data_IF_196637283639
#
_entry.id   IF_196637283639
#
_cell.length_a   1.000
_cell.length_b   1.000
_cell.length_c   1.000
_cell.angle_alpha   90.00
_cell.angle_beta   90.00
_cell.angle_gamma   90.00
#
_symmetry.space_group_name_H-M   'P 1'
#
loop_
_entity.id
_entity.type
_entity.pdbx_description
1 polymer ?
#
# COMPACT_ATOMS: atom_id res chain seq x y z
N UNK A 1 -13.69 21.04 -0.29
CA UNK A 1 -14.16 19.54 0.34
C UNK A 1 -14.16 18.78 -0.66
N UNK A 2 -13.03 18.01 -0.48
CA UNK A 2 -12.86 16.67 -1.29
C UNK A 2 -13.32 15.83 -0.99
N UNK A 3 -14.30 15.17 -1.79
CA UNK A 3 -14.97 13.68 -1.13
C UNK A 3 -14.54 12.69 -2.29
N UNK A 4 -14.20 11.72 -1.73
CA UNK A 4 -13.42 10.34 -2.77
C UNK A 4 -14.74 9.64 -2.29
N UNK A 5 -15.99 9.95 -3.01
CA UNK A 5 -17.00 8.65 -3.36
C UNK A 5 -17.00 7.41 -3.59
N UNK A 6 -17.46 6.49 -2.95
CA UNK A 6 -17.55 5.19 -3.36
C UNK A 6 -16.01 4.45 -3.55
N UNK A 7 -15.54 4.29 -2.37
CA UNK A 7 -14.32 3.57 -2.81
C UNK A 7 -15.16 1.97 -2.12
N UNK A 8 -15.17 1.65 -2.91
CA UNK A 8 -15.05 0.17 -2.73
C UNK A 8 -14.09 -0.65 -2.20
N UNK A 9 -14.19 -1.51 -1.26
CA UNK A 9 -12.81 -2.21 -0.77
C UNK A 9 -12.10 -2.49 -1.65
N UNK A 10 -10.83 -2.56 -1.52
CA UNK A 10 -9.87 -2.30 -2.20
C UNK A 10 -9.73 -1.51 -3.38
N UNK A 11 -9.99 -0.54 -3.44
CA UNK A 11 -9.77 0.16 -4.68
C UNK A 11 -8.55 1.42 -4.38
N UNK A 12 -7.70 1.69 -5.02
CA UNK A 12 -6.56 3.03 -4.90
C UNK A 12 -7.06 4.05 -5.74
N UNK A 13 -6.71 5.31 -5.47
CA UNK A 13 -7.32 6.16 -6.34
C UNK A 13 -6.06 6.48 -7.26
N UNK A 14 -6.48 6.66 -8.33
CA UNK A 14 -6.15 6.62 -9.50
C UNK A 14 -4.46 7.29 -9.79
N UNK A 15 -4.13 8.79 -8.37
CA UNK A 15 -3.36 9.21 -8.46
C UNK A 15 -3.06 9.97 -6.98
N UNK A 16 -2.40 10.81 -7.01
CA UNK A 16 -2.51 11.91 -5.75
C UNK A 16 -3.35 12.95 -5.50
N UNK A 17 -4.22 13.28 -4.62
CA UNK A 17 -5.34 14.63 -4.78
C UNK A 17 -4.62 15.61 -4.12
N UNK A 18 -4.59 16.76 -5.02
CA UNK A 18 -4.18 17.88 -4.40
C UNK A 18 -4.90 18.88 -3.17
N UNK A 19 -4.13 18.72 -1.96
CA UNK A 19 -4.79 18.92 -0.36
C UNK A 19 -4.46 19.73 -0.37
N UNK A 20 -4.69 21.25 0.61
CA UNK A 20 -4.16 22.29 1.09
C UNK A 20 -3.94 21.58 2.75
N UNK A 21 -2.05 22.21 2.43
CA UNK A 21 -1.55 21.98 3.85
C UNK A 21 -2.13 22.76 5.48
N UNK A 22 -1.98 22.06 6.57
CA UNK A 22 -2.79 22.15 7.42
C UNK A 22 -3.47 21.30 8.20
N UNK A 23 -4.06 21.52 9.50
CA UNK A 23 -5.05 20.49 9.87
C UNK A 23 -6.34 20.34 9.11
N UNK A 24 -6.42 18.79 8.30
CA UNK A 24 -7.90 18.26 8.00
C UNK A 24 -8.67 17.23 8.16
N UNK A 25 -9.69 17.49 8.53
CA UNK A 25 -10.66 16.18 9.33
C UNK A 25 -10.63 15.35 7.68
N UNK A 26 -10.74 14.09 8.44
CA UNK A 26 -10.22 12.76 7.70
C UNK A 26 -12.13 12.38 8.06
N UNK A 27 -12.84 11.61 7.10
CA UNK A 27 -13.70 10.82 7.64
C UNK A 27 -14.19 9.94 6.64
N UNK A 28 -14.32 8.78 6.99
CA UNK A 28 -14.91 7.23 6.65
C UNK A 28 -16.11 7.15 6.72
N UNK A 29 -17.00 7.04 6.11
CA UNK A 29 -18.61 6.58 6.25
C UNK A 29 -19.08 5.13 5.45
N UNK A 30 -19.52 4.56 6.14
CA UNK A 30 -20.26 3.75 5.11
C UNK A 30 -21.07 3.53 4.33
N UNK A 31 -21.51 3.13 2.87
CA UNK A 31 -22.10 3.46 2.20
C UNK A 31 -23.56 3.34 1.90
N UNK A 32 -24.12 4.51 2.01
CA UNK A 32 -25.25 5.15 2.35
C UNK A 32 -25.71 5.40 3.58
N UNK A 33 -24.73 5.54 4.68
CA UNK A 33 -24.66 6.39 5.95
C UNK A 33 -23.87 7.31 6.28
N UNK A 34 -23.97 8.02 5.68
CA UNK A 34 -23.02 9.19 5.91
C UNK A 34 -22.88 10.03 7.14
N UNK A 35 -24.04 9.91 8.33
CA UNK A 35 -24.19 10.67 9.40
C UNK A 35 -23.39 9.91 10.57
N UNK A 36 -22.97 8.45 10.23
CA UNK A 36 -22.29 7.14 11.00
C UNK A 36 -20.97 7.66 10.66
N UNK A 37 -20.15 8.28 10.70
CA UNK A 37 -18.68 8.15 10.44
C UNK A 37 -17.93 6.38 11.13
N UNK A 38 -17.12 5.58 10.57
CA UNK A 38 -16.51 4.58 11.34
C UNK A 38 -15.04 5.39 11.70
N UNK A 39 -14.20 5.87 10.58
CA UNK A 39 -13.65 7.23 10.95
C UNK A 39 -13.91 8.34 11.33
N UNK A 40 -13.29 8.88 12.10
CA UNK A 40 -13.43 10.77 11.90
C UNK A 40 -12.46 11.27 13.19
N UNK A 41 -11.17 11.42 12.21
CA UNK A 41 -10.16 11.88 12.78
C UNK A 41 -9.36 13.27 12.11
N UNK A 42 -8.68 14.20 12.54
CA UNK A 42 -8.16 14.95 12.73
C UNK A 42 -6.79 14.80 12.38
N UNK A 43 -6.01 15.15 10.65
CA UNK A 43 -4.37 14.74 10.46
C UNK A 43 -3.92 15.82 10.10
N UNK A 44 -2.64 16.53 10.47
CA UNK A 44 -1.80 17.34 9.79
C UNK A 44 -1.46 16.91 8.62
N UNK A 45 -1.86 17.54 7.31
CA UNK A 45 -1.00 17.99 6.40
C UNK A 45 0.44 19.03 6.20
N UNK A 46 1.34 18.57 6.03
CA UNK A 46 2.55 19.50 5.61
C UNK A 46 2.36 19.86 4.23
N UNK A 47 3.08 21.11 4.03
CA UNK A 47 2.99 21.38 2.80
C UNK A 47 4.39 20.72 1.87
N UNK A 48 3.90 20.22 0.10
CA UNK A 48 4.77 19.72 -0.13
C UNK A 48 5.36 18.30 -0.06
N UNK A 49 4.37 17.21 1.03
CA UNK A 49 5.12 16.34 1.28
C UNK A 49 3.29 15.62 0.74
N UNK A 50 3.77 13.62 0.54
CA UNK A 50 2.63 12.87 -0.31
C UNK A 50 2.33 12.07 0.90
N UNK A 51 1.06 11.61 0.74
CA UNK A 51 0.68 10.77 2.07
C UNK A 51 -0.16 9.83 0.89
N UNK A 52 -0.40 8.61 1.26
CA UNK A 52 -1.01 7.53 1.03
C UNK A 52 -1.99 7.68 2.74
N UNK A 53 -3.28 7.22 2.84
CA UNK A 53 -4.34 6.85 4.01
C UNK A 53 -4.80 5.69 3.42
N UNK A 54 -5.11 4.62 3.89
CA UNK A 54 -5.33 3.32 4.29
C UNK A 54 -6.34 2.92 5.41
N UNK A 55 -8.21 3.24 4.84
CA UNK A 55 -8.97 2.70 5.86
C UNK A 55 -8.83 1.93 5.97
N UNK A 56 -8.79 0.56 7.36
CA UNK A 56 -8.62 -0.81 7.34
C UNK A 56 -9.27 -0.76 9.06
N UNK A 57 -9.51 -2.48 9.26
CA UNK A 57 -10.41 -3.26 10.14
C UNK A 57 -9.21 -3.97 10.38
N UNK A 58 -9.66 -4.48 12.13
CA UNK A 58 -9.33 -5.60 12.13
C UNK A 58 -10.27 -6.91 12.41
N UNK A 59 -9.99 -7.67 12.72
CA UNK A 59 -10.89 -8.90 12.40
C UNK A 59 -12.20 -8.31 13.59
N UNK A 60 -11.85 -7.76 14.28
CA UNK A 60 -13.20 -7.14 15.46
C UNK A 60 -14.06 -6.24 14.33
N UNK A 61 -13.76 -5.61 13.27
CA UNK A 61 -14.37 -4.85 12.95
C UNK A 61 -13.82 -3.57 13.53
N UNK A 62 -12.79 -2.82 14.56
CA UNK A 62 -12.64 -2.14 14.63
C UNK A 62 -11.92 -1.28 13.34
N UNK A 63 -12.49 0.22 12.60
CA UNK A 63 -11.67 0.59 12.11
C UNK A 63 -10.46 1.43 12.70
N UNK A 64 -9.62 1.87 11.45
CA UNK A 64 -8.74 2.97 12.01
C UNK A 64 -7.85 3.12 10.54
N UNK A 65 -7.58 4.71 11.02
CA UNK A 65 -6.76 5.33 9.68
C UNK A 65 -5.31 5.08 9.74
N UNK A 66 -4.78 4.02 8.88
CA UNK A 66 -3.46 4.52 8.59
C UNK A 66 -2.70 5.63 7.92
N UNK A 67 -1.80 6.59 8.46
CA UNK A 67 -0.69 7.29 7.41
C UNK A 67 0.37 6.74 6.89
N UNK A 68 0.37 7.02 5.34
CA UNK A 68 2.30 6.85 4.97
C UNK A 68 2.51 8.24 4.89
N UNK A 69 3.53 8.93 4.74
CA UNK A 69 4.58 9.32 4.01
C UNK A 69 4.76 9.07 3.40
N UNK A 70 5.17 9.55 2.04
CA UNK A 70 5.48 8.87 0.70
C UNK A 70 6.71 9.51 -0.06
N UNK A 71 7.76 9.22 0.42
CA UNK A 71 8.99 9.62 -0.37
C UNK A 71 8.86 9.27 -2.10
N UNK A 72 8.82 10.15 -2.66
CA UNK A 72 8.38 10.22 -4.11
C UNK A 72 9.43 10.45 -4.98
N UNK A 73 10.84 10.54 -4.13
CA UNK A 73 11.86 11.10 -4.89
C UNK A 73 12.27 9.91 -6.02
N UNK A 74 12.67 10.08 -7.01
CA UNK A 74 12.93 9.46 -8.50
C UNK A 74 13.54 8.34 -8.13
N UNK A 75 13.27 7.34 -8.70
CA UNK A 75 14.13 6.08 -8.73
C UNK A 75 15.49 6.56 -9.57
N UNK A 76 16.63 5.93 -9.19
CA UNK A 76 17.94 6.14 -10.12
C UNK A 76 17.96 5.35 -11.62
N UNK A 77 18.20 5.80 -12.51
CA UNK A 77 18.37 4.96 -13.68
C UNK A 77 18.27 3.49 -13.57
N UNK A 78 17.23 2.64 -14.56
CA UNK A 78 17.84 1.20 -14.18
C UNK A 78 16.91 0.54 -13.12
N UNK A 79 16.44 1.60 -11.81
CA UNK A 79 16.08 1.16 -10.74
C UNK A 79 14.43 1.50 -11.03
N UNK A 80 13.87 0.22 -9.69
CA UNK A 80 12.66 1.26 -9.82
C UNK A 80 12.42 1.39 -8.19
N UNK A 81 11.30 1.48 -8.03
CA UNK A 81 10.98 1.94 -6.22
C UNK A 81 10.03 1.03 -5.62
N UNK A 82 9.97 -0.07 -4.40
CA UNK A 82 8.83 -1.07 -3.91
C UNK A 82 8.66 -0.76 -2.47
N UNK A 83 7.15 -0.65 -2.09
CA UNK A 83 7.50 -1.07 -0.75
C UNK A 83 6.21 -2.11 -0.50
N UNK A 84 5.91 -2.39 0.80
CA UNK A 84 4.81 -3.16 1.05
C UNK A 84 3.81 -2.68 2.31
N UNK A 85 2.70 -2.61 1.58
CA UNK A 85 1.46 -2.37 2.97
C UNK A 85 0.74 -3.33 3.23
N UNK A 86 1.02 -4.13 4.16
CA UNK A 86 0.25 -5.21 5.19
C UNK A 86 -0.73 -4.70 6.02
N UNK A 87 -1.50 -5.09 5.20
CA UNK A 87 -3.44 -4.66 5.92
C UNK A 87 -3.85 -5.69 6.21
N UNK A 88 -3.27 -7.16 6.46
CA UNK A 88 -4.27 -8.62 6.36
C UNK A 88 -4.14 -8.91 7.99
N UNK A 89 -5.09 -8.23 8.47
CA UNK A 89 -5.13 -8.54 9.84
C UNK A 89 -4.67 -9.63 10.89
N UNK A 90 -5.15 -11.00 10.44
CA UNK A 90 -4.83 -12.21 10.76
C UNK A 90 -3.94 -13.08 10.37
N UNK A 91 -3.15 -12.78 9.50
CA UNK A 91 -1.48 -13.14 8.47
C UNK A 91 -0.48 -12.53 9.58
N UNK A 92 0.45 -13.29 9.93
CA UNK A 92 1.89 -13.20 10.74
C UNK A 92 2.67 -12.20 9.48
N UNK A 93 3.40 -11.65 10.16
CA UNK A 93 4.69 -10.79 9.59
C UNK A 93 4.45 -11.45 7.88
N UNK A 94 4.79 -10.60 6.85
CA UNK A 94 4.64 -11.10 5.85
C UNK A 94 6.81 -10.54 5.12
N UNK A 95 6.92 -11.35 4.12
CA UNK A 95 7.88 -10.61 3.60
C UNK A 95 7.91 -11.28 2.36
N UNK A 96 8.21 -10.51 1.17
CA UNK A 96 8.44 -10.19 -0.70
C UNK A 96 9.44 -10.27 -0.77
N UNK A 97 9.34 -11.35 -1.94
CA UNK A 97 10.94 -11.91 -2.34
C UNK A 97 10.46 -12.09 -4.06
N UNK A 98 11.86 -11.76 -4.88
CA UNK A 98 11.55 -12.07 -6.36
C UNK A 98 11.23 -13.06 -6.77
N UNK A 99 11.39 -14.13 -6.92
CA UNK A 99 11.28 -15.40 -7.67
C UNK A 99 11.89 -15.97 -8.47
N UNK A 100 13.44 -16.84 -8.46
CA UNK A 100 14.26 -17.19 -9.47
C UNK A 100 15.33 -16.51 -9.77
N UNK A 101 15.24 -15.19 -9.20
CA UNK A 101 16.51 -14.25 -8.66
C UNK A 101 17.54 -14.81 -8.66
N UNK A 102 17.81 -15.17 -7.24
CA UNK A 102 18.53 -15.84 -6.45
C UNK A 102 18.92 -14.68 -5.44
N UNK A 103 18.43 -13.83 -5.45
CA UNK A 103 18.18 -12.55 -4.56
C UNK A 103 17.54 -12.88 -3.11
N UNK A 104 17.53 -12.46 -1.88
CA UNK A 104 17.28 -13.03 -0.40
C UNK A 104 15.88 -11.95 -0.96
N UNK A 105 15.10 -12.03 0.44
CA UNK A 105 14.06 -11.48 0.53
C UNK A 105 14.18 -9.94 0.28
N UNK A 106 13.70 -9.32 -0.23
CA UNK A 106 13.73 -7.37 -0.86
C UNK A 106 12.99 -6.45 0.27
N UNK A 107 11.88 -7.45 1.10
CA UNK A 107 11.45 -6.92 2.41
C UNK A 107 11.44 -7.91 2.91
N UNK A 108 12.02 -8.43 3.97
CA UNK A 108 12.17 -9.63 4.78
C UNK A 108 10.82 -10.08 5.78
N UNK A 109 10.59 -8.68 5.89
CA UNK A 109 9.78 -8.53 7.44
C UNK A 109 9.43 -7.53 7.70
N UNK A 110 7.53 -7.50 7.26
CA UNK A 110 7.05 -6.21 8.16
C UNK A 110 5.60 -7.04 8.33
N UNK A 111 6.12 -6.53 9.25
CA UNK A 111 4.74 -6.49 10.39
C UNK A 111 3.18 -5.80 10.03
N UNK A 112 1.74 -6.43 10.29
CA UNK A 112 0.81 -5.93 10.15
C UNK A 112 0.69 -4.62 10.53
N UNK A 113 -0.14 -3.30 9.59
CA UNK A 113 0.01 -1.98 10.30
C UNK A 113 1.66 -1.50 9.71
N UNK A 114 2.65 -2.29 9.32
CA UNK A 114 3.92 -1.65 9.36
C UNK A 114 4.23 -0.84 9.01
N UNK A 115 4.36 0.67 8.66
CA UNK A 115 4.46 1.97 8.28
C UNK A 115 6.39 1.41 7.60
N UNK A 116 6.31 0.73 6.41
CA UNK A 116 7.38 0.81 5.77
C UNK A 116 7.49 1.93 5.26
N UNK A 117 8.16 2.73 5.86
CA UNK A 117 8.56 4.38 5.60
C UNK A 117 9.61 5.07 4.58
N UNK A 118 10.21 3.72 4.24
CA UNK A 118 11.07 3.31 3.12
C UNK A 118 10.56 2.53 1.94
N UNK A 119 10.88 2.93 0.84
CA UNK A 119 10.79 2.50 -0.33
C UNK A 119 11.91 1.21 -0.15
N UNK A 120 12.07 0.16 -0.74
CA UNK A 120 13.31 -0.60 -1.00
C UNK A 120 13.72 0.02 -2.32
N UNK A 121 14.96 0.20 -3.31
CA UNK A 121 15.42 0.55 -4.61
C UNK A 121 15.53 -0.99 -4.85
N UNK A 122 15.19 -1.31 -6.24
CA UNK A 122 15.04 -2.82 -7.01
C UNK A 122 15.84 -2.16 -8.45
N UNK A 123 16.22 -3.46 -9.10
CA UNK A 123 16.38 -3.78 -10.53
C UNK A 123 15.11 -3.57 -11.63
N UNK A 124 14.90 -2.65 -12.16
CA UNK A 124 13.93 -2.62 -13.39
C UNK A 124 14.22 -4.09 -14.16
N UNK A 125 12.95 -4.39 -14.81
CA UNK A 125 13.09 -5.75 -15.66
C UNK A 125 11.55 -6.66 -15.09
N UNK A 126 11.29 -7.62 -15.88
CA UNK A 126 10.55 -8.67 -15.55
C UNK A 126 10.44 -9.27 -13.72
N UNK A 127 10.23 -9.15 -13.25
CA UNK A 127 10.20 -9.89 -12.13
C UNK A 127 9.01 -10.75 -11.60
N UNK A 128 8.82 -12.00 -10.53
CA UNK A 128 8.09 -12.84 -10.32
C UNK A 128 7.78 -12.37 -9.10
N UNK A 129 6.86 -11.83 -8.39
CA UNK A 129 6.58 -11.67 -6.78
C UNK A 129 5.87 -12.39 -6.19
N UNK A 130 7.05 -13.24 -4.93
CA UNK A 130 6.31 -14.03 -4.22
C UNK A 130 5.87 -13.48 -2.62
N UNK A 131 4.74 -13.09 -2.38
CA UNK A 131 4.42 -12.58 -0.70
C UNK A 131 3.88 -14.12 -0.03
N UNK A 132 4.68 -14.23 0.93
CA UNK A 132 4.44 -15.18 2.00
C UNK A 132 5.01 -14.72 3.29
N UNK A 133 4.21 -15.24 4.57
CA UNK A 133 4.76 -15.08 5.87
C UNK A 133 6.18 -15.39 6.40
N UNK A 134 6.75 -14.76 6.62
CA UNK A 134 8.12 -14.85 7.32
C UNK A 134 8.43 -16.39 7.60
N UNK A 135 7.78 -17.30 8.35
CA UNK A 135 7.78 -18.08 9.11
C UNK A 135 7.19 -19.36 7.96
N UNK A 136 6.07 -18.93 7.08
CA UNK A 136 5.97 -20.04 6.07
C UNK A 136 6.54 -20.42 5.18
N UNK A 137 5.89 -21.69 4.62
CA UNK A 137 6.56 -22.75 3.67
C UNK A 137 6.14 -22.39 2.52
N UNK A 138 4.78 -21.56 2.58
CA UNK A 138 3.96 -21.30 1.05
C UNK A 138 3.71 -20.31 1.24
N UNK A 139 3.37 -19.47 -0.11
CA UNK A 139 2.83 -17.94 -0.35
C UNK A 139 1.62 -18.36 0.30
N UNK A 140 1.49 -16.98 0.45
CA UNK A 140 -0.02 -16.19 0.99
C UNK A 140 -1.00 -16.14 0.00
N UNK A 141 0.02 -15.96 -1.42
CA UNK A 141 -0.87 -15.22 -2.48
C UNK A 141 -0.19 -16.40 -3.61
N UNK A 142 -0.66 -17.08 -5.38
CA UNK A 142 -0.43 -16.80 -5.64
C UNK A 142 0.94 -15.86 -6.32
N UNK A 143 1.80 -17.06 -7.08
CA UNK A 143 2.94 -16.39 -7.63
C UNK A 143 2.54 -15.10 -8.63
N UNK A 144 3.22 -13.80 -8.51
CA UNK A 144 2.59 -12.76 -9.38
C UNK A 144 3.80 -12.18 -10.20
N UNK A 145 3.66 -12.71 -11.69
CA UNK A 145 4.41 -12.03 -12.99
C UNK A 145 4.19 -10.45 -12.60
N UNK A 146 5.10 -9.68 -13.20
CA UNK A 146 5.20 -8.26 -12.76
C UNK A 146 6.23 -7.63 -13.86
N UNK A 147 5.90 -6.55 -14.14
CA UNK A 147 7.10 -5.71 -14.78
C UNK A 147 7.19 -4.54 -13.81
N UNK A 148 8.64 -4.36 -13.19
CA UNK A 148 9.41 -3.33 -12.73
C UNK A 148 9.35 -2.45 -13.53
N UNK A 149 9.06 -1.29 -14.17
CA UNK A 149 9.73 -0.54 -15.04
C UNK A 149 10.33 0.92 -13.81
N UNK A 150 11.38 1.17 -14.83
CA UNK A 150 12.19 1.81 -14.26
C UNK A 150 11.76 3.54 -13.77
N UNK A 151 12.00 4.24 -13.08
CA UNK A 151 11.57 5.54 -12.62
C UNK A 151 9.86 5.25 -12.00
N UNK A 152 9.61 4.61 -11.57
CA UNK A 152 8.65 4.17 -11.00
C UNK A 152 8.72 3.86 -9.39
N UNK A 153 7.54 3.66 -8.44
CA UNK A 153 7.42 3.94 -7.08
C UNK A 153 5.93 2.89 -7.19
N UNK A 154 6.34 1.81 -6.52
CA UNK A 154 5.25 0.44 -6.40
C UNK A 154 5.06 0.45 -4.80
N UNK A 155 3.56 0.69 -4.69
CA UNK A 155 3.13 0.02 -3.03
C UNK A 155 2.39 -1.24 -3.30
N UNK A 156 2.63 -2.40 -2.79
CA UNK A 156 2.35 -3.63 -2.91
C UNK A 156 1.04 -3.30 -1.13
N UNK A 157 -0.10 -3.04 -2.02
CA UNK A 157 -0.87 -3.25 -0.91
C UNK A 157 -1.45 -4.85 -0.45
N UNK A 158 -1.43 -5.06 0.80
CA UNK A 158 -2.40 -7.14 1.27
C UNK A 158 -3.29 -6.53 1.25
N UNK A 159 -4.44 -7.02 1.14
CA UNK A 159 -5.71 -6.61 1.69
C UNK A 159 -6.47 -8.37 2.26
N UNK A 160 -7.45 -8.14 3.21
CA UNK A 160 -8.22 -9.59 3.34
C UNK A 160 -8.01 -10.13 4.14
N UNK A 161 -8.41 -11.34 4.51
CA UNK A 161 -8.37 -12.48 5.68
C UNK A 161 -7.99 -13.58 5.36
N UNK A 162 -7.45 -14.40 5.76
CA UNK A 162 -6.85 -15.87 6.06
C UNK A 162 -7.93 -16.72 6.27
N UNK A 163 -9.03 -16.17 7.04
CA UNK A 163 -10.39 -17.12 7.50
C UNK A 163 -10.63 -18.09 6.30
N UNK A 164 -11.79 -19.20 6.51
CA UNK A 164 -12.00 -19.90 5.71
C UNK A 164 -13.06 -19.31 4.92
N UNK A 165 -12.74 -19.56 3.46
CA UNK A 165 -14.11 -18.84 2.76
C UNK A 165 -13.49 -17.18 2.73
N UNK A 166 -12.43 -16.68 3.11
CA UNK A 166 -12.51 -15.36 2.69
C UNK A 166 -11.18 -15.07 1.94
N UNK A 167 -11.48 -14.12 0.60
CA UNK A 167 -10.21 -14.17 -0.13
C UNK A 167 -9.33 -13.02 0.38
N UNK A 168 -7.70 -13.27 0.33
CA UNK A 168 -7.09 -12.39 -0.19
C UNK A 168 -6.69 -11.91 -1.37
N UNK A 169 -6.03 -10.47 -1.38
CA UNK A 169 -5.85 -9.79 -2.52
C UNK A 169 -4.87 -9.23 -2.78
N UNK A 170 -3.59 -8.94 -3.81
CA UNK A 170 -2.66 -7.81 -3.38
C UNK A 170 -3.25 -7.23 -4.92
N UNK A 171 -3.17 -5.99 -4.69
CA UNK A 171 -2.94 -4.98 -5.41
C UNK A 171 -1.82 -3.87 -5.13
N UNK A 172 -1.41 -3.76 -6.54
CA UNK A 172 -0.49 -3.40 -7.03
C UNK A 172 -0.20 -1.63 -7.30
N UNK A 173 -0.17 -0.63 -6.32
CA UNK A 173 -0.41 0.74 -6.97
C UNK A 173 0.91 1.18 -7.61
N UNK A 174 0.38 1.87 -8.68
CA UNK A 174 1.58 2.19 -9.50
C UNK A 174 1.60 3.80 -9.62
N UNK A 175 2.51 4.52 -8.33
CA UNK A 175 2.82 5.51 -8.51
C UNK A 175 3.59 6.13 -9.68
N UNK A 176 3.24 6.63 -10.97
CA UNK A 176 4.14 7.35 -11.97
C UNK A 176 4.89 8.56 -11.35
N UNK A 177 6.74 8.85 -11.46
CA UNK A 177 7.10 10.15 -11.24
C UNK A 177 6.80 10.49 -12.17
N UNK A 178 5.72 11.54 -12.99
CA UNK A 178 5.93 12.88 -13.98
C UNK A 178 6.36 13.35 -13.63
N UNK A 179 7.56 13.54 -14.80
CA UNK A 179 8.40 13.85 -14.79
C UNK A 179 7.96 15.30 -15.33
N UNK A 180 8.02 16.43 -14.89
CA UNK A 180 8.05 18.02 -14.92
C UNK A 180 8.40 18.40 -16.43
N UNK A 181 7.90 18.32 -17.65
CA UNK A 181 8.30 18.89 -18.88
C UNK A 181 8.50 20.45 -18.55
N UNK A 182 9.32 20.72 -18.53
CA UNK A 182 9.86 22.28 -18.67
C UNK A 182 9.48 22.13 -20.29
#
# INVERSE_FOLDING_TARGET
MTAVTNATFSQFGAGYDEIEAGERRVRVTPTGDAANPVIDENLTLTKDEHYTLFAVNNDQNVFSLLRFQDNLSEPSAGKGHIRIAHLIPDASNVKLSFQGTGQGAIIPDAAFLEKTENFTSVDAGEVTLRIQEVDGKQPILPDLPFTLEERYIYTVALTGTLDEGDSIDAQIVMVKHEESHD
#
